data_IF_452462139443
#
_entry.id   IF_452462139443
#
_cell.length_a   1.000
_cell.length_b   1.000
_cell.length_c   1.000
_cell.angle_alpha   90.00
_cell.angle_beta   90.00
_cell.angle_gamma   90.00
#
_symmetry.space_group_name_H-M   'P 1'
#
loop_
_entity.id
_entity.type
_entity.pdbx_description
1 polymer ?
#
# COMPACT_ATOMS: atom_id res chain seq x y z
N UNK A 1 -11.13 20.58 9.36
CA UNK A 1 -12.14 19.39 9.25
C UNK A 1 -12.25 18.61 10.42
N UNK A 2 -13.95 17.70 10.54
CA UNK A 2 -13.85 16.97 11.64
C UNK A 2 -13.78 15.61 11.26
N UNK A 3 -13.40 14.56 12.08
CA UNK A 3 -13.27 13.29 11.56
C UNK A 3 -14.44 12.51 10.50
N UNK A 4 -15.47 12.59 10.60
CA UNK A 4 -16.84 12.07 10.72
C UNK A 4 -17.21 13.25 9.12
N UNK A 5 -16.18 14.39 9.23
CA UNK A 5 -16.80 14.56 7.27
C UNK A 5 -15.95 14.04 6.54
N UNK A 6 -14.99 13.63 6.70
CA UNK A 6 -13.94 12.13 5.99
C UNK A 6 -14.83 11.39 4.96
N UNK A 7 -14.35 11.72 3.64
CA UNK A 7 -15.12 11.10 2.64
C UNK A 7 -15.25 9.69 2.84
N UNK A 8 -16.08 8.45 2.66
CA UNK A 8 -15.48 7.24 2.73
C UNK A 8 -16.51 6.62 1.00
N UNK A 9 -15.13 5.70 0.12
CA UNK A 9 -15.30 5.15 -1.06
C UNK A 9 -15.03 4.22 -0.98
N UNK A 10 -15.72 3.02 -0.88
CA UNK A 10 -14.82 1.62 -1.25
C UNK A 10 -13.74 1.58 -2.46
N UNK A 11 -12.43 1.01 -1.71
CA UNK A 11 -11.59 1.55 -3.68
C UNK A 11 -11.89 0.25 -3.93
N UNK A 12 -11.72 0.36 -5.56
CA UNK A 12 -11.81 -0.71 -6.79
C UNK A 12 -10.64 -1.70 -6.60
N UNK A 13 -10.06 -2.71 -5.78
CA UNK A 13 -8.80 -3.52 -5.85
C UNK A 13 -8.58 -3.65 -7.20
N UNK A 14 -9.10 -4.11 -8.24
CA UNK A 14 -8.92 -4.77 -9.13
C UNK A 14 -8.29 -3.58 -10.02
N UNK A 15 -8.66 -2.58 -9.93
CA UNK A 15 -8.60 -0.71 -10.68
C UNK A 15 -7.09 -0.44 -9.84
N UNK A 16 -7.13 -0.58 -8.45
CA UNK A 16 -5.82 -0.61 -7.74
C UNK A 16 -4.74 -1.37 -8.24
N UNK A 17 -4.88 -2.49 -8.24
CA UNK A 17 -3.96 -4.10 -8.40
C UNK A 17 -3.30 -3.72 -9.60
N UNK A 18 -4.38 -3.30 -10.65
CA UNK A 18 -3.51 -2.78 -12.01
C UNK A 18 -2.51 -1.42 -12.14
N UNK A 19 -3.22 -0.88 -11.41
CA UNK A 19 -2.32 0.26 -11.56
C UNK A 19 -0.82 0.35 -11.16
N UNK A 20 -1.36 -0.34 -9.86
CA UNK A 20 -0.08 -1.11 -8.51
C UNK A 20 1.15 -1.90 -9.39
N UNK A 21 0.70 -2.52 -9.99
CA UNK A 21 1.62 -3.55 -10.90
C UNK A 21 2.40 -2.16 -12.11
N UNK A 22 1.28 -1.89 -12.38
CA UNK A 22 2.12 -0.96 -13.96
C UNK A 22 3.08 0.02 -13.32
N UNK A 23 2.89 0.97 -12.09
CA UNK A 23 3.76 1.45 -11.09
C UNK A 23 5.42 0.68 -10.51
N UNK A 24 5.12 -0.67 -10.43
CA UNK A 24 6.08 -1.46 -10.20
C UNK A 24 7.10 -1.73 -11.12
N UNK A 25 5.90 -2.08 -12.31
CA UNK A 25 7.02 -2.39 -13.66
C UNK A 25 7.51 -1.38 -13.91
N UNK A 26 7.41 0.30 -14.09
CA UNK A 26 8.05 1.17 -14.08
C UNK A 26 9.40 1.64 -12.89
N UNK A 27 8.82 1.05 -11.66
CA UNK A 27 10.14 1.02 -11.02
C UNK A 27 11.11 0.31 -10.90
N UNK A 28 10.90 -0.91 -11.56
CA UNK A 28 12.07 -1.80 -12.33
C UNK A 28 12.33 -1.26 -13.47
N UNK A 29 11.81 -0.89 -14.18
CA UNK A 29 12.30 -0.58 -15.84
C UNK A 29 13.02 0.50 -15.50
N UNK A 30 12.77 1.35 -14.89
CA UNK A 30 13.48 2.73 -14.84
C UNK A 30 15.02 2.86 -14.68
N UNK A 31 15.78 3.81 -15.46
CA UNK A 31 17.31 3.81 -15.95
C UNK A 31 17.95 5.04 -15.06
N UNK A 32 17.16 6.05 -14.25
CA UNK A 32 17.43 6.97 -13.29
C UNK A 32 17.11 6.89 -12.03
N UNK A 33 17.45 7.72 -11.25
CA UNK A 33 17.17 7.18 -9.70
C UNK A 33 16.19 8.16 -9.46
N UNK A 34 16.29 9.35 -10.63
CA UNK A 34 14.41 10.21 -10.43
C UNK A 34 13.37 9.46 -10.93
N UNK A 35 13.82 9.24 -11.67
CA UNK A 35 12.43 8.15 -12.17
C UNK A 35 11.99 7.32 -11.37
N UNK A 36 13.07 6.09 -10.86
CA UNK A 36 12.47 5.42 -10.23
C UNK A 36 11.68 5.80 -8.52
N UNK A 37 12.42 7.20 -8.46
CA UNK A 37 11.90 7.94 -6.85
C UNK A 37 10.66 8.23 -7.18
N UNK A 38 10.46 8.59 -8.54
CA UNK A 38 8.92 9.14 -8.87
C UNK A 38 7.63 7.77 -8.82
N UNK A 39 8.09 6.83 -9.16
CA UNK A 39 7.26 5.90 -9.26
C UNK A 39 7.18 5.28 -7.99
N UNK A 40 7.86 5.31 -7.23
CA UNK A 40 7.81 4.89 -5.70
C UNK A 40 7.41 6.16 -4.59
N UNK A 41 6.92 7.28 -5.42
CA UNK A 41 5.84 8.70 -4.74
C UNK A 41 4.29 7.71 -5.13
N UNK A 42 4.70 7.40 -6.74
CA UNK A 42 2.88 7.36 -7.24
C UNK A 42 2.78 6.08 -6.24
N UNK A 43 3.19 4.90 -5.75
CA UNK A 43 2.97 3.79 -5.53
C UNK A 43 2.25 4.62 -3.91
N UNK A 44 3.33 5.04 -3.38
CA UNK A 44 2.97 5.52 -1.67
C UNK A 44 1.36 5.61 -1.59
N UNK A 45 1.62 7.19 -2.62
CA UNK A 45 -0.14 7.69 -2.92
C UNK A 45 -0.88 6.99 -2.98
N UNK A 46 -0.69 6.09 -4.04
CA UNK A 46 -1.87 4.89 -4.36
C UNK A 46 -2.09 3.81 -3.21
N UNK A 47 -1.01 3.63 -2.47
CA UNK A 47 -1.07 3.02 -1.09
C UNK A 47 -1.72 3.35 -0.19
N UNK A 48 -1.77 4.79 0.27
CA UNK A 48 -2.26 5.48 1.17
C UNK A 48 -3.47 5.86 1.04
N UNK A 49 -4.12 6.11 -0.36
CA UNK A 49 -5.70 5.89 -0.71
C UNK A 49 -6.32 4.83 -0.18
N UNK A 50 -5.86 3.92 -0.40
CA UNK A 50 -6.55 2.07 0.25
C UNK A 50 -6.27 2.31 1.42
N UNK A 51 -4.92 2.92 2.11
CA UNK A 51 -5.27 2.94 3.51
C UNK A 51 -6.31 3.55 4.32
N UNK A 52 -6.26 4.88 3.77
CA UNK A 52 -6.94 5.85 3.78
C UNK A 52 -8.82 5.29 4.33
N UNK A 53 -8.47 4.42 3.47
CA UNK A 53 -10.60 4.32 3.20
C UNK A 53 -10.67 2.40 4.18
N UNK A 54 -9.26 1.82 4.33
CA UNK A 54 -9.77 0.93 4.98
C UNK A 54 -9.44 1.70 6.84
N UNK A 55 -8.66 2.64 7.30
CA UNK A 55 -8.98 3.06 8.27
C UNK A 55 -10.20 3.87 8.32
N UNK A 56 -10.81 4.09 7.46
CA UNK A 56 -12.22 5.13 7.81
C UNK A 56 -13.33 3.85 8.20
N UNK A 57 -13.18 3.12 7.30
CA UNK A 57 -14.15 1.87 7.83
C UNK A 57 -13.61 0.72 9.12
N UNK A 58 -12.95 0.94 9.38
CA UNK A 58 -12.39 0.35 10.81
C UNK A 58 -12.95 1.08 11.76
N UNK A 59 -12.45 2.12 11.51
CA UNK A 59 -12.71 3.69 12.60
C UNK A 59 -14.03 3.50 12.99
N UNK A 60 -15.31 3.40 11.77
CA UNK A 60 -16.24 4.05 12.20
C UNK A 60 -17.17 2.47 12.49
N UNK A 61 -16.85 1.64 11.93
CA UNK A 61 -17.06 0.12 12.68
C UNK A 61 -16.72 -0.28 14.11
N UNK A 62 -15.54 -0.36 14.38
CA UNK A 62 -15.43 -0.14 15.84
C UNK A 62 -15.84 0.84 16.49
N UNK A 63 -16.37 2.03 15.84
CA UNK A 63 -17.37 3.09 16.85
C UNK A 63 -18.79 2.31 17.09
N UNK A 64 -19.22 1.73 16.06
CA UNK A 64 -20.80 1.22 16.11
C UNK A 64 -20.55 0.04 15.45
N UNK A 65 -20.44 -1.34 15.88
CA UNK A 65 -20.37 -2.72 15.37
C UNK A 65 -21.86 -3.06 15.05
N UNK A 66 -22.58 -2.04 15.12
CA UNK A 66 -24.12 -3.13 14.58
C UNK A 66 -24.46 -1.90 13.46
N UNK A 67 -23.98 -1.06 12.80
CA UNK A 67 -23.76 -0.19 11.56
C UNK A 67 -23.43 -1.40 10.67
N UNK A 68 -24.75 -1.73 9.89
CA UNK A 68 -24.53 -3.14 9.11
C UNK A 68 -23.68 -1.66 7.82
N UNK A 69 -23.62 -0.83 7.18
CA UNK A 69 -23.01 -0.58 6.37
C UNK A 69 -21.27 -1.08 6.46
N UNK A 70 -20.68 -0.36 7.74
CA UNK A 70 -19.32 -0.37 7.74
C UNK A 70 -19.46 -1.90 8.65
N UNK A 71 -20.00 -3.00 8.65
CA UNK A 71 -19.68 -3.89 9.31
C UNK A 71 -19.29 -4.28 7.36
N UNK A 72 -20.42 -4.09 6.37
CA UNK A 72 -20.33 -4.94 5.44
C UNK A 72 -18.55 -4.32 4.79
N UNK A 73 -18.21 -2.99 4.75
CA UNK A 73 -16.90 -2.43 4.45
C UNK A 73 -15.87 -3.27 5.26
N UNK A 74 -15.93 -3.49 6.77
CA UNK A 74 -15.27 -4.10 6.91
C UNK A 74 -14.82 -6.00 6.89
N UNK A 75 -15.84 -6.07 6.36
CA UNK A 75 -15.64 -7.66 5.82
C UNK A 75 -15.10 -7.88 4.37
N UNK A 76 -15.30 -6.53 3.35
CA UNK A 76 -14.55 -6.56 2.60
C UNK A 76 -12.95 -6.35 2.36
N UNK A 77 -12.74 -5.21 3.46
CA UNK A 77 -11.28 -4.74 3.68
C UNK A 77 -10.48 -6.82 4.15
N UNK A 78 -11.07 -7.41 4.77
CA UNK A 78 -10.78 -8.40 5.66
C UNK A 78 -10.57 -9.80 4.45
N UNK A 79 -11.33 -9.58 3.71
CA UNK A 79 -11.42 -10.43 2.31
C UNK A 79 -10.17 -9.65 1.22
N UNK A 80 -10.16 -8.45 1.19
CA UNK A 80 -9.32 -8.21 0.07
C UNK A 80 -7.71 -7.83 0.67
N UNK A 81 -7.59 -7.90 2.02
CA UNK A 81 -6.60 -7.62 2.33
C UNK A 81 -5.03 -8.38 1.95
N UNK A 82 -5.73 -9.66 2.23
CA UNK A 82 -4.46 -10.89 1.67
C UNK A 82 -3.39 -10.68 0.53
N UNK A 83 -4.57 -10.01 -0.56
CA UNK A 83 -4.15 -9.89 -1.76
C UNK A 83 -3.63 -8.32 -2.09
N UNK A 84 -3.90 -7.03 -1.38
CA UNK A 84 -3.37 -6.06 -1.52
C UNK A 84 -1.65 -5.80 -0.74
N UNK A 85 -1.46 -7.25 0.61
CA UNK A 85 -0.51 -7.51 1.11
C UNK A 85 0.38 -8.40 0.69
N UNK A 86 -0.11 -8.96 -0.70
CA UNK A 86 0.79 -9.59 -1.69
C UNK A 86 1.14 -8.82 -3.08
N UNK A 87 0.50 -7.56 -3.55
CA UNK A 87 1.51 -6.14 -3.84
C UNK A 87 2.53 -5.87 -3.41
N UNK A 88 2.29 -5.76 -1.79
CA UNK A 88 3.27 -4.92 -1.01
C UNK A 88 4.29 -5.94 -1.16
N UNK A 89 3.86 -6.92 -0.73
CA UNK A 89 5.06 -7.70 -0.81
C UNK A 89 6.53 -7.68 -1.92
N UNK A 90 5.73 -7.72 -3.27
CA UNK A 90 6.28 -7.74 -4.49
C UNK A 90 6.73 -6.11 -4.58
N UNK A 91 6.22 -4.88 -3.90
CA UNK A 91 7.07 -4.20 -3.75
C UNK A 91 8.54 -3.98 -2.99
N UNK A 92 8.11 -4.45 -2.02
CA UNK A 92 9.55 -4.36 -1.06
C UNK A 92 10.41 -5.54 -1.76
N UNK A 93 10.03 -6.58 -2.47
CA UNK A 93 10.90 -7.10 -3.05
C UNK A 93 11.74 -6.52 -3.80
N UNK A 94 11.06 -5.55 -4.48
CA UNK A 94 11.77 -4.40 -5.50
C UNK A 94 12.60 -3.74 -5.18
N UNK A 95 12.29 -2.92 -3.98
CA UNK A 95 12.68 -1.65 -3.30
C UNK A 95 14.35 -2.32 -2.61
N UNK A 96 14.17 -3.19 -1.81
CA UNK A 96 15.43 -3.92 -1.53
C UNK A 96 16.28 -4.50 -2.58
N UNK A 97 16.55 -4.86 -3.71
CA UNK A 97 17.12 -5.20 -4.80
C UNK A 97 17.12 -3.87 -5.96
N UNK A 98 16.62 -3.04 -5.31
CA UNK A 98 16.99 -1.68 -6.67
C UNK A 98 18.15 -1.31 -6.74
N UNK A 99 18.88 -0.97 -7.48
CA UNK A 99 19.82 -0.66 -8.33
C UNK A 99 20.20 1.02 -7.73
N UNK A 100 18.89 1.44 -7.17
CA UNK A 100 19.28 2.83 -6.67
C UNK A 100 18.71 3.07 -5.18
N UNK A 101 19.27 1.85 -4.19
CA UNK A 101 19.24 1.44 -2.98
C UNK A 101 19.34 2.68 -2.07
N UNK A 102 20.78 3.19 -2.52
CA UNK A 102 21.61 4.10 -1.45
C UNK A 102 21.23 5.27 -1.61
N UNK A 103 20.59 6.03 -2.67
CA UNK A 103 20.21 6.74 -3.45
C UNK A 103 18.75 7.50 -2.82
N UNK A 104 18.11 5.85 -2.93
CA UNK A 104 16.48 6.01 -2.22
C UNK A 104 16.62 5.88 -0.71
N UNK A 105 17.60 4.87 0.03
CA UNK A 105 18.27 4.91 1.33
C UNK A 105 18.69 6.37 2.24
N UNK A 106 19.23 7.29 0.87
CA UNK A 106 19.19 8.46 1.43
C UNK A 106 18.12 9.44 1.38
N UNK A 107 17.42 9.99 0.41
CA UNK A 107 16.35 10.32 0.01
C UNK A 107 14.94 10.23 0.97
N UNK A 108 14.69 8.54 1.32
CA UNK A 108 13.40 8.10 2.10
C UNK A 108 14.20 7.66 3.60
N UNK A 109 15.30 7.44 3.96
CA UNK A 109 15.89 6.92 5.22
C UNK A 109 16.16 5.47 5.26
N UNK A 110 16.66 4.74 5.51
CA UNK A 110 17.10 3.28 5.88
C UNK A 110 15.84 2.75 6.55
N UNK A 111 15.37 3.32 7.57
CA UNK A 111 14.15 2.69 8.37
C UNK A 111 13.46 1.87 7.22
N UNK A 112 12.22 2.64 6.24
CA UNK A 112 12.28 1.86 5.40
C UNK A 112 12.23 0.47 4.62
N UNK A 113 13.89 0.38 4.28
CA UNK A 113 14.27 -0.81 3.68
C UNK A 113 14.94 -1.77 5.13
N UNK A 114 14.70 -1.45 6.23
CA UNK A 114 14.75 -1.99 7.39
C UNK A 114 12.97 -3.19 7.45
N UNK A 115 12.27 -2.18 7.20
CA UNK A 115 11.02 -2.29 7.33
C UNK A 115 10.55 -3.80 6.42
N UNK A 116 10.79 -3.38 5.12
CA UNK A 116 10.54 -3.73 4.20
C UNK A 116 11.99 -5.46 4.12
N UNK A 117 12.61 -5.60 4.38
CA UNK A 117 13.46 -6.94 4.48
C UNK A 117 13.28 -7.89 5.71
N UNK A 118 12.23 -6.96 7.12
CA UNK A 118 11.73 -7.61 8.20
C UNK A 118 10.51 -8.26 7.50
N UNK A 119 9.21 -7.20 6.95
CA UNK A 119 8.19 -7.64 6.38
C UNK A 119 8.52 -9.14 5.48
N UNK A 120 9.50 -9.00 4.52
CA UNK A 120 9.80 -10.28 3.66
C UNK A 120 9.95 -11.49 4.36
N UNK A 121 10.86 -11.67 5.45
CA UNK A 121 11.02 -12.67 6.31
C UNK A 121 9.89 -13.34 6.87
N UNK A 122 8.78 -12.64 7.22
CA UNK A 122 7.90 -12.72 7.92
C UNK A 122 6.53 -13.14 7.19
N UNK A 123 6.79 -12.89 5.29
CA UNK A 123 5.84 -13.71 4.33
C UNK A 123 6.37 -14.94 4.17
N UNK A 124 5.03 -15.79 4.17
CA UNK A 124 5.20 -17.34 3.59
C UNK A 124 3.93 -17.29 2.48
N UNK A 125 4.92 -17.77 1.19
CA UNK A 125 3.74 -17.62 0.11
C UNK A 125 3.61 -19.22 -0.05
N UNK A 126 2.06 -19.19 0.95
CA UNK A 126 1.23 -21.43 1.00
C UNK A 126 0.86 -21.13 -0.77
#
# INVERSE_FOLDING_TARGET
MKFKDFPYKRPNLNEVSAKFEGLLKRFNEVNTFEAQNEAMKEINALRSEVESMAQIAYIRHTIDTTDKFYEEEQNFFDEVTPLYEGLIIKYYRALVNSKFKNELEEKWGKQIFTLAELTLKTFSPE
#
